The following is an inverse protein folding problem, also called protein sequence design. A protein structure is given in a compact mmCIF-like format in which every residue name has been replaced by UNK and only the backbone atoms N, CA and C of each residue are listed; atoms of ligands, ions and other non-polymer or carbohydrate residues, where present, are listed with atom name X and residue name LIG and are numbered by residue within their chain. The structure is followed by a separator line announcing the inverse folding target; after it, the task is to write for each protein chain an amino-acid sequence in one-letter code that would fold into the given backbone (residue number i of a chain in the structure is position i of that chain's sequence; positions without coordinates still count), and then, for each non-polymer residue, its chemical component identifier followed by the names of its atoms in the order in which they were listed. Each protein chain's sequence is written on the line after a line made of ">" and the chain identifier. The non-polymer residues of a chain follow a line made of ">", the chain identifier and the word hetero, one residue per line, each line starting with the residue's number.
data_IF_398487944505
#
_entry.id   IF_398487944505
#
_cell.length_a   1.000
_cell.length_b   1.000
_cell.length_c   1.000
_cell.angle_alpha   90.00
_cell.angle_beta   90.00
_cell.angle_gamma   90.00
#
_symmetry.space_group_name_H-M   'P 1'
#
loop_
_entity.id
_entity.type
_entity.pdbx_description
1 polymer ?
#
# COMPACT_ATOMS: atom_id res chain seq x y z
N UNK A 1 4.89 -9.04 0.49
CA UNK A 1 5.23 -8.18 1.56
C UNK A 1 4.21 -8.99 2.66
N UNK A 2 4.39 -9.03 3.92
CA UNK A 2 3.31 -9.69 5.01
C UNK A 2 2.84 -8.36 5.67
N UNK A 3 1.71 -8.40 6.19
CA UNK A 3 1.07 -7.77 7.01
C UNK A 3 1.78 -7.23 7.98
N UNK A 4 2.65 -7.54 8.95
CA UNK A 4 3.51 -7.28 9.84
C UNK A 4 4.81 -6.22 9.24
N UNK A 5 4.86 -6.42 7.75
CA UNK A 5 5.82 -5.53 7.39
C UNK A 5 5.25 -4.33 7.24
N UNK A 6 4.15 -4.23 6.56
CA UNK A 6 3.19 -2.62 6.44
C UNK A 6 2.84 -2.36 8.12
N UNK A 7 3.02 -3.19 8.69
CA UNK A 7 2.36 -2.52 10.08
C UNK A 7 3.99 -1.75 10.67
N UNK A 8 5.22 -2.15 10.27
CA UNK A 8 5.96 -1.79 11.07
C UNK A 8 6.72 -0.62 10.42
N UNK A 9 6.09 -0.75 8.70
CA UNK A 9 6.58 0.60 7.91
C UNK A 9 5.97 1.81 8.38
N UNK A 10 4.72 1.37 8.96
CA UNK A 10 3.68 2.54 9.12
C UNK A 10 3.95 2.89 10.52
N UNK A 11 4.42 2.06 11.05
CA UNK A 11 4.39 2.64 12.78
C UNK A 11 3.01 2.48 13.45
N UNK A 12 2.32 1.06 12.77
CA UNK A 12 1.18 0.66 13.48
C UNK A 12 1.37 -0.65 14.56
N UNK A 13 -0.02 -0.60 15.66
CA UNK A 13 0.78 -1.92 16.97
C UNK A 13 0.49 -2.84 16.11
N UNK A 14 2.07 -3.63 16.49
CA UNK A 14 1.70 -5.09 15.49
C UNK A 14 1.01 -6.18 16.35
N UNK A 15 0.51 -5.92 17.46
CA UNK A 15 -0.11 -6.71 18.27
C UNK A 15 -1.74 -6.74 17.94
N UNK A 16 -2.25 -6.12 17.23
CA UNK A 16 -3.81 -5.88 16.70
C UNK A 16 -3.89 -6.64 15.52
N UNK A 17 -4.08 -7.44 15.69
CA UNK A 17 -4.55 -8.80 14.90
C UNK A 17 -5.54 -8.74 13.55
N UNK A 18 -6.79 -7.85 14.78
CA UNK A 18 -8.21 -7.90 14.14
C UNK A 18 -7.99 -7.28 12.87
N UNK A 19 -7.28 -6.38 11.94
CA UNK A 19 -7.11 -6.37 10.41
C UNK A 19 -6.15 -6.61 9.53
N UNK A 20 -5.70 -8.11 9.71
CA UNK A 20 -4.54 -8.34 9.13
C UNK A 20 -5.11 -9.21 7.82
N UNK A 21 -6.45 -9.75 7.69
CA UNK A 21 -7.13 -10.08 6.57
C UNK A 21 -7.12 -8.93 5.61
N UNK A 22 -8.21 -7.43 5.93
CA UNK A 22 -8.18 -6.19 4.93
C UNK A 22 -6.54 -5.98 4.92
N UNK A 23 -5.38 -6.02 5.42
CA UNK A 23 -4.04 -5.74 5.22
C UNK A 23 -3.73 -6.10 4.00
N UNK A 24 -3.91 -8.26 4.02
CA UNK A 24 -3.41 -8.60 2.86
C UNK A 24 -4.33 -8.28 1.96
N UNK A 25 -5.61 -7.91 2.02
CA UNK A 25 -6.34 -7.47 0.28
C UNK A 25 -5.72 -6.95 0.13
N UNK A 26 -5.53 -5.54 0.87
CA UNK A 26 -5.15 -4.58 0.71
C UNK A 26 -3.65 -4.19 -0.53
N UNK A 27 -2.36 -4.99 0.06
CA UNK A 27 -1.15 -5.52 -0.29
C UNK A 27 -1.49 -6.25 -2.03
N UNK A 28 -2.64 -6.94 -1.80
CA UNK A 28 -2.51 -7.91 -2.82
C UNK A 28 -3.46 -6.64 -4.41
N UNK A 29 -4.01 -5.70 -4.19
CA UNK A 29 -4.47 -4.61 -4.77
C UNK A 29 -3.53 -4.01 -4.61
N UNK A 30 -3.24 -2.98 -3.92
CA UNK A 30 -1.97 -2.29 -4.19
C UNK A 30 -0.50 -3.05 -5.53
N UNK A 31 -0.45 -4.20 -4.75
CA UNK A 31 0.52 -4.80 -5.69
C UNK A 31 0.32 -5.19 -7.44
N UNK A 32 -1.24 -5.49 -7.44
CA UNK A 32 -1.46 -5.01 -9.20
C UNK A 32 -1.82 -4.18 -9.65
N UNK A 33 -1.73 -2.68 -8.93
CA UNK A 33 -1.30 -1.47 -9.40
C UNK A 33 -0.20 -0.75 -9.92
N UNK A 34 0.49 -1.68 -8.70
CA UNK A 34 2.29 -1.18 -8.75
C UNK A 34 2.65 -2.08 -10.03
N UNK A 35 2.52 -3.52 -10.46
CA UNK A 35 2.53 -4.47 -11.18
C UNK A 35 2.39 -3.84 -12.82
N UNK A 36 0.88 -2.84 -13.33
CA UNK A 36 0.49 -2.51 -13.85
C UNK A 36 1.31 -1.56 -14.23
N UNK A 37 1.69 -0.13 -13.33
CA UNK A 37 2.33 0.81 -13.67
C UNK A 37 3.84 0.44 -14.30
N UNK A 38 4.14 -0.37 -13.77
CA UNK A 38 5.64 -0.68 -13.74
C UNK A 38 6.13 -1.58 -15.38
N UNK A 39 4.58 -2.17 -15.34
CA UNK A 39 4.76 -3.32 -16.93
C UNK A 39 5.60 -4.64 -16.47
N UNK A 40 5.24 -4.89 -15.20
CA UNK A 40 5.91 -6.10 -15.18
C UNK A 40 5.29 -6.83 -13.02
N UNK A 41 5.32 -8.35 -13.44
CA UNK A 41 5.08 -8.73 -12.59
C UNK A 41 6.21 -8.73 -11.30
N UNK A 42 5.62 -9.04 -10.18
CA UNK A 42 6.57 -8.68 -8.83
C UNK A 42 6.31 -9.95 -8.00
N UNK A 43 7.13 -10.70 -8.19
CA UNK A 43 7.79 -11.80 -7.14
C UNK A 43 8.11 -11.88 -5.59
N UNK A 44 7.24 -12.38 -4.69
CA UNK A 44 7.95 -12.65 -3.59
C UNK A 44 10.06 -12.57 -3.66
N UNK A 45 10.83 -12.03 -3.00
CA UNK A 45 10.67 -10.68 -2.13
C UNK A 45 10.55 -9.59 -2.94
N UNK A 46 9.54 -8.50 -2.83
CA UNK A 46 9.17 -7.23 -3.79
C UNK A 46 10.65 -6.34 -3.64
N UNK A 47 11.02 -5.97 -4.38
CA UNK A 47 11.12 -4.70 -4.67
C UNK A 47 11.26 -3.55 -3.18
N UNK A 48 12.24 -2.75 -2.71
CA UNK A 48 12.17 -1.83 -1.97
C UNK A 48 11.62 -1.05 -1.90
N UNK A 49 11.21 -0.45 -3.87
CA UNK A 49 10.37 0.49 -3.89
C UNK A 49 8.60 0.80 -3.66
N UNK A 50 8.54 -0.64 -4.60
CA UNK A 50 7.58 -1.68 -4.26
C UNK A 50 6.84 -1.75 -3.44
N UNK A 51 7.65 -2.35 -1.95
CA UNK A 51 7.05 -2.56 -0.62
C UNK A 51 7.20 -0.78 0.56
N UNK A 52 7.79 0.02 -0.18
CA UNK A 52 7.31 1.81 0.20
C UNK A 52 6.14 1.86 -0.11
N UNK A 53 5.62 2.11 -1.43
CA UNK A 53 4.37 2.32 -2.78
C UNK A 53 3.12 2.11 -1.50
N UNK A 54 3.42 0.18 -1.57
CA UNK A 54 2.28 -0.74 -1.05
C UNK A 54 2.16 0.22 0.95
N UNK A 55 3.19 0.67 1.22
CA UNK A 55 2.98 0.98 3.14
C UNK A 55 2.24 2.53 2.57
N UNK A 56 3.13 3.25 2.04
CA UNK A 56 2.47 4.53 1.91
C UNK A 56 0.66 4.36 1.11
N UNK A 57 0.20 3.76 0.45
CA UNK A 57 -0.84 3.63 -0.07
C UNK A 57 -1.95 3.51 1.16
N UNK A 58 -1.64 2.67 1.56
CA UNK A 58 -2.02 2.06 2.82
C UNK A 58 -2.50 2.86 3.99
N UNK A 59 -0.84 3.66 4.34
CA UNK A 59 -1.31 4.73 4.93
C UNK A 59 -1.74 5.98 4.36
N UNK A 60 -1.89 6.19 3.15
CA UNK A 60 -3.15 7.04 2.74
C UNK A 60 -4.52 7.39 2.31
N UNK A 61 -4.61 5.47 2.45
CA UNK A 61 -6.12 5.04 2.97
C UNK A 61 -6.76 5.12 4.55
N UNK A 62 -6.05 5.14 5.01
CA UNK A 62 -6.09 5.34 6.56
C UNK A 62 -6.14 6.89 7.16
N UNK A 63 -5.39 7.90 6.07
CA UNK A 63 -5.27 8.95 6.72
C UNK A 63 -6.39 10.12 5.73
N UNK A 64 -6.56 9.70 4.42
CA UNK A 64 -7.19 10.80 3.73
C UNK A 64 -8.57 10.96 4.13
N UNK A 65 -9.27 10.22 4.50
CA UNK A 65 -10.80 10.59 5.14
C UNK A 65 -10.63 11.13 6.10
N UNK A 66 -9.99 12.57 6.44
CA UNK A 66 -9.73 13.16 7.90
C UNK A 66 -11.05 14.11 8.05
N UNK A 67 -11.87 14.41 6.92
CA UNK A 67 -13.55 14.74 7.10
C UNK A 67 -14.85 14.00 8.02
N UNK A 68 -14.10 12.83 7.84
CA UNK A 68 -15.15 11.60 8.64
C UNK A 68 -14.83 11.17 10.06
N UNK A 69 -14.11 11.43 10.37
CA UNK A 69 -13.12 10.88 11.57
C UNK A 69 -14.11 10.94 12.69
N UNK A 70 -15.53 10.39 13.06
CA UNK A 70 -15.38 10.11 14.56
C UNK A 70 -14.55 8.82 15.09
N UNK A 71 -14.21 9.26 16.18
CA UNK A 71 -13.19 8.25 17.42
C UNK A 71 -13.23 7.25 17.72
N UNK A 72 -13.66 6.36 16.64
CA UNK A 72 -14.46 5.09 16.49
C UNK A 72 -13.82 4.22 15.51
N UNK A 73 -12.96 3.13 15.54
CA UNK A 73 -12.52 2.42 14.15
C UNK A 73 -12.45 2.98 13.32
N UNK A 74 -10.56 2.71 12.84
CA UNK A 74 -10.16 3.00 11.56
C UNK A 74 -10.69 2.20 10.34
N UNK A 75 -11.64 3.05 9.43
CA UNK A 75 -11.88 2.05 8.28
C UNK A 75 -10.84 1.78 7.28
N UNK A 76 -10.15 0.54 6.72
CA UNK A 76 -9.21 1.04 5.49
C UNK A 76 -10.26 0.75 4.47
N UNK A 77 -9.85 1.87 3.02
CA UNK A 77 -11.14 1.65 1.66
C UNK A 77 -9.79 1.39 0.90
N UNK A 78 -10.18 0.95 -0.05
CA UNK A 78 -9.31 0.64 -1.23
C UNK A 78 -9.37 2.20 -1.64
N UNK A 79 -8.25 2.62 -1.83
CA UNK A 79 -8.13 4.28 -2.60
C UNK A 79 -7.98 4.08 -4.07
N UNK A 80 -8.27 4.65 -4.83
CA UNK A 80 -7.61 4.37 -6.65
C UNK A 80 -6.96 5.94 -7.16
N UNK A 81 -7.22 7.02 -6.29
CA UNK A 81 -6.49 7.99 -6.63
C UNK A 81 -5.29 8.03 -5.27
N UNK A 82 -4.43 7.92 -5.86
CA UNK A 82 -3.34 8.00 -5.30
C UNK A 82 -2.48 9.38 -5.60
N UNK A 83 -1.52 9.93 -4.82
CA UNK A 83 -0.69 11.02 -4.88
C UNK A 83 0.01 10.71 -6.19
N UNK A 84 0.61 11.59 -6.74
CA UNK A 84 1.79 11.49 -7.72
C UNK A 84 2.87 10.98 -7.41
N UNK A 85 2.94 11.93 -5.81
CA UNK A 85 4.40 11.44 -5.54
C UNK A 85 4.45 9.96 -5.02
N UNK A 86 3.60 9.34 -4.51
CA UNK A 86 3.76 7.74 -4.31
C UNK A 86 4.61 6.91 -5.53
N UNK A 87 4.07 7.19 -6.62
CA UNK A 87 4.40 6.58 -8.02
C UNK A 87 5.63 6.90 -8.22
N UNK A 88 6.45 8.04 -7.54
CA UNK A 88 8.14 8.36 -7.78
C UNK A 88 8.65 6.72 -7.25
N UNK A 89 8.25 6.34 -6.30
CA UNK A 89 9.10 5.07 -5.69
C UNK A 89 9.38 3.83 -6.33
N UNK A 90 8.18 3.92 -7.66
CA UNK A 90 8.16 2.98 -8.89
C UNK A 90 8.70 3.63 -9.97
N UNK A 91 9.16 4.82 -10.28
CA UNK A 91 9.45 5.69 -11.38
C UNK A 91 10.90 4.38 -11.67
N UNK A 92 11.58 4.17 -11.15
CA UNK A 92 12.50 3.43 -11.59
C UNK A 92 13.06 2.27 -12.13
N UNK A 93 11.93 1.32 -11.66
CA UNK A 93 11.76 -0.31 -11.89
C UNK A 93 10.46 0.12 -12.89
N UNK A 94 10.00 0.82 -13.62
CA UNK A 94 8.99 1.12 -15.32
C UNK A 94 9.69 0.86 -15.85
N UNK A 95 9.27 -0.16 -16.90
CA UNK A 95 9.66 -0.61 -18.01
C UNK A 95 8.38 0.20 -19.09
N UNK A 96 9.28 0.68 -20.35
CA UNK A 96 8.60 1.34 -20.92
C UNK A 96 8.52 0.16 -22.29
N UNK A 97 7.00 0.43 -23.00
CA UNK A 97 6.27 -0.31 -23.56
C UNK A 97 6.63 0.60 -24.97
N UNK A 98 7.15 -0.15 -25.89
CA UNK A 98 7.51 0.46 -27.55
C UNK A 98 5.99 -0.76 -28.32
#
# INVERSE_FOLDING_TARGET
>A
MEPVEVKRLNQMPIDDTSNDEVLDDLIVFYKGIAEEYCNKTFDKPYPFGVRKFIAESIKYGSTGNISSRSMGTVSYTFVTELPKATYRHLRPLRKLRW
#
